data_IF_431122096738
#
_entry.id   IF_431122096738
#
_cell.length_a   1.000
_cell.length_b   1.000
_cell.length_c   1.000
_cell.angle_alpha   90.00
_cell.angle_beta   90.00
_cell.angle_gamma   90.00
#
_symmetry.space_group_name_H-M   'P 1'
#
loop_
_entity.id
_entity.type
_entity.pdbx_description
1 polymer ?
#
# COMPACT_ATOMS: atom_id res chain seq x y z
N UNK A 1 -17.68 -15.45 2.34
CA UNK A 1 -16.62 -14.74 1.56
C UNK A 1 -15.19 -15.12 2.58
N UNK A 2 -14.03 -14.48 2.17
CA UNK A 2 -12.80 -14.81 2.75
C UNK A 2 -12.70 -13.77 2.79
N UNK A 3 -12.21 -12.96 3.86
CA UNK A 3 -11.45 -12.05 4.41
C UNK A 3 -10.42 -11.79 3.15
N UNK A 4 -10.25 -10.22 3.28
CA UNK A 4 -8.52 -10.25 3.14
C UNK A 4 -7.55 -10.93 4.03
N UNK A 5 -7.87 -10.95 5.29
CA UNK A 5 -6.59 -11.72 5.70
C UNK A 5 -6.66 -12.92 6.21
N UNK A 6 -7.38 -13.66 6.42
CA UNK A 6 -7.86 -15.53 6.25
C UNK A 6 -7.33 -16.24 4.44
N UNK A 7 -7.34 -14.91 3.52
CA UNK A 7 -6.69 -15.26 1.81
C UNK A 7 -5.44 -15.40 2.12
N UNK A 8 -5.05 -13.96 2.32
CA UNK A 8 -3.65 -13.86 2.58
C UNK A 8 -2.93 -14.84 3.81
N UNK A 9 -3.35 -15.42 4.80
CA UNK A 9 -2.65 -16.06 5.60
C UNK A 9 -2.80 -17.69 5.22
N UNK A 10 -3.58 -18.02 4.49
CA UNK A 10 -3.51 -19.32 3.66
C UNK A 10 -2.30 -19.33 2.70
N UNK A 11 -2.18 -18.52 1.89
CA UNK A 11 -1.04 -18.10 1.12
C UNK A 11 0.07 -17.76 1.10
N UNK A 12 0.24 -17.11 2.46
CA UNK A 12 1.61 -16.23 2.63
C UNK A 12 3.07 -17.65 2.91
N UNK A 13 2.62 -19.02 3.53
CA UNK A 13 3.74 -19.74 3.31
C UNK A 13 3.87 -20.03 1.63
N UNK A 14 3.10 -19.64 0.61
CA UNK A 14 3.87 -20.21 -0.83
C UNK A 14 4.51 -18.68 -0.98
N UNK A 15 4.33 -17.57 -0.68
CA UNK A 15 5.09 -16.69 -0.79
C UNK A 15 6.26 -16.53 -0.33
N UNK A 16 6.55 -17.76 0.32
CA UNK A 16 8.27 -17.36 1.38
C UNK A 16 9.24 -17.16 -0.02
N UNK A 17 10.17 -16.66 -0.19
CA UNK A 17 11.12 -16.15 -0.59
C UNK A 17 11.08 -14.90 -1.77
N UNK A 18 9.93 -15.04 -1.60
CA UNK A 18 9.21 -13.40 -2.51
C UNK A 18 9.35 -12.70 -1.71
N UNK A 19 9.43 -11.23 -2.36
CA UNK A 19 8.91 -9.23 -1.65
C UNK A 19 7.73 -9.56 -1.91
N UNK A 20 7.03 -9.14 -1.04
CA UNK A 20 5.96 -9.30 -0.44
C UNK A 20 5.17 -7.86 0.80
N UNK A 21 4.49 -7.59 0.42
CA UNK A 21 4.19 -6.67 1.74
C UNK A 21 1.89 -6.23 1.50
N UNK A 22 1.47 -6.37 2.57
CA UNK A 22 0.11 -6.02 2.52
C UNK A 22 -0.15 -4.28 3.15
N UNK A 23 -0.67 -4.01 1.84
CA UNK A 23 -0.70 -2.44 2.27
C UNK A 23 -2.82 -2.21 2.57
N UNK A 24 -2.89 -0.94 2.45
CA UNK A 24 -4.25 -0.37 2.25
C UNK A 24 -5.43 -0.81 3.12
N UNK A 25 -6.59 -1.19 2.64
CA UNK A 25 -7.59 -1.06 3.72
C UNK A 25 -7.52 -2.33 5.39
N UNK A 26 -6.57 -3.66 4.22
CA UNK A 26 -6.14 -4.36 4.75
C UNK A 26 -5.45 -4.27 6.06
N UNK A 27 -4.25 -3.17 5.62
CA UNK A 27 -3.21 -2.87 6.71
C UNK A 27 -3.99 -1.67 7.76
N UNK A 28 -4.98 -1.03 7.42
CA UNK A 28 -5.99 0.09 8.05
C UNK A 28 -6.68 -1.25 9.28
N UNK A 29 -7.02 -2.27 9.05
CA UNK A 29 -7.85 -2.93 9.71
C UNK A 29 -6.71 -3.49 10.51
N UNK A 30 -5.32 -3.73 10.18
CA UNK A 30 -4.45 -4.39 11.31
C UNK A 30 -3.77 -3.30 12.25
N UNK A 31 -4.13 -1.93 11.98
CA UNK A 31 -4.16 -1.07 12.85
C UNK A 31 -5.20 -0.68 13.77
N UNK A 32 -6.35 -1.53 13.11
CA UNK A 32 -7.46 -1.07 14.22
C UNK A 32 -8.19 0.33 13.80
N UNK A 33 -8.05 0.84 12.47
CA UNK A 33 -8.50 1.99 11.86
C UNK A 33 -9.49 1.76 11.18
N UNK A 34 -9.63 0.42 10.53
CA UNK A 34 -11.33 0.01 9.64
C UNK A 34 -11.94 -1.10 10.29
N UNK A 35 -12.93 -1.74 10.55
CA UNK A 35 -13.82 -2.82 11.06
C UNK A 35 -13.76 -4.20 9.61
N UNK A 36 -14.01 -3.58 8.80
CA UNK A 36 -14.08 -4.41 6.94
C UNK A 36 -13.01 -3.36 6.14
N UNK A 37 -12.32 -3.93 5.69
CA UNK A 37 -11.38 -3.71 4.17
C UNK A 37 -12.24 -4.45 3.00
N UNK A 38 -12.00 -3.45 1.80
CA UNK A 38 -13.09 -3.74 0.85
C UNK A 38 -11.75 -4.62 0.04
N UNK A 39 -10.79 -5.02 0.04
CA UNK A 39 -9.96 -5.51 -0.88
C UNK A 39 -8.43 -6.02 -0.24
N UNK A 40 -7.82 -6.92 -1.12
CA UNK A 40 -6.44 -6.92 -0.72
C UNK A 40 -5.62 -6.38 -1.34
N UNK A 41 -5.00 -5.22 -1.10
CA UNK A 41 -3.73 -4.95 -1.65
C UNK A 41 -2.42 -5.54 -1.27
N UNK A 42 -1.95 -5.85 -2.45
CA UNK A 42 -0.63 -6.92 -2.03
C UNK A 42 0.35 -6.22 -2.51
N UNK A 43 1.61 -5.21 -2.19
CA UNK A 43 2.47 -5.17 -2.68
C UNK A 43 4.22 -5.62 -2.73
N UNK A 44 4.35 -5.58 -4.09
CA UNK A 44 5.32 -6.59 -4.37
C UNK A 44 6.46 -5.75 -5.40
N UNK A 45 7.44 -6.10 -5.03
CA UNK A 45 8.96 -5.94 -6.31
C UNK A 45 8.42 -6.12 -8.03
N UNK A 46 9.66 -5.13 -8.92
CA UNK A 46 9.11 -5.70 -9.98
C UNK A 46 9.59 -7.06 -11.20
N UNK A 47 10.61 -7.86 -10.08
CA UNK A 47 11.06 -8.80 -9.99
C UNK A 47 10.05 -9.87 -9.60
N UNK A 48 9.26 -9.78 -8.20
CA UNK A 48 8.82 -10.60 -8.05
C UNK A 48 7.72 -10.81 -8.18
N UNK A 49 6.92 -9.55 -9.20
CA UNK A 49 5.41 -9.66 -9.36
C UNK A 49 4.79 -10.43 -10.63
N UNK A 50 5.77 -11.66 -11.35
CA UNK A 50 5.36 -12.10 -11.94
C UNK A 50 5.15 -13.63 -11.41
N UNK A 51 5.71 -13.83 -10.67
CA UNK A 51 5.97 -15.08 -9.66
C UNK A 51 4.55 -15.35 -8.59
N UNK A 52 4.62 -13.54 -7.75
CA UNK A 52 2.84 -13.37 -7.14
C UNK A 52 2.24 -13.50 -8.30
N UNK A 53 2.33 -13.06 -8.86
CA UNK A 53 1.03 -13.20 -9.75
C UNK A 53 0.46 -14.84 -10.27
N UNK A 54 1.26 -15.54 -10.62
CA UNK A 54 1.70 -16.25 -10.81
C UNK A 54 0.76 -17.97 -10.13
N UNK A 55 0.85 -17.10 -8.44
CA UNK A 55 0.50 -17.83 -7.56
C UNK A 55 -0.86 -17.74 -7.25
N UNK A 56 -1.02 -16.10 -7.16
CA UNK A 56 -2.60 -16.15 -6.88
C UNK A 56 -3.24 -16.40 -8.34
N UNK A 57 -3.22 -16.37 -9.28
CA UNK A 57 -3.63 -17.21 -10.35
C UNK A 57 -4.03 -18.82 -9.98
N UNK A 58 -3.76 -19.30 -8.87
CA UNK A 58 -3.75 -20.46 -8.71
C UNK A 58 -5.00 -20.34 -8.17
N UNK A 59 -5.82 -19.26 -7.30
CA UNK A 59 -6.95 -18.97 -6.12
C UNK A 59 -7.78 -17.61 -6.70
N UNK A 60 -7.52 -17.30 -7.73
CA UNK A 60 -8.04 -16.23 -8.73
C UNK A 60 -8.17 -16.13 -10.20
N UNK A 61 -9.05 -15.12 -10.70
CA UNK A 61 -9.15 -15.31 -11.58
C UNK A 61 -8.46 -13.79 -11.86
N UNK A 62 -7.53 -13.49 -13.22
CA UNK A 62 -7.41 -11.75 -13.49
C UNK A 62 -8.69 -11.13 -13.83
N UNK A 63 -9.03 -10.41 -13.56
CA UNK A 63 -10.24 -9.26 -13.97
C UNK A 63 -9.35 -7.97 -14.12
N UNK A 64 -8.19 -7.55 -14.51
CA UNK A 64 -7.72 -6.61 -14.31
C UNK A 64 -8.31 -5.53 -15.20
N UNK A 65 -8.81 -4.45 -14.39
CA UNK A 65 -9.72 -3.01 -15.46
C UNK A 65 -8.18 -2.60 -16.52
N UNK A 66 -8.68 -1.51 -17.42
CA UNK A 66 -7.56 -0.32 -17.89
C UNK A 66 -7.12 0.16 -16.93
N UNK A 67 -5.90 0.65 -17.17
CA UNK A 67 -5.21 1.63 -16.67
C UNK A 67 -6.14 2.93 -16.00
N UNK A 68 -6.12 3.16 -14.66
CA UNK A 68 -6.91 4.33 -14.09
C UNK A 68 -6.20 5.77 -14.60
N UNK A 69 -7.26 6.86 -15.05
CA UNK A 69 -6.00 7.87 -14.89
C UNK A 69 -4.94 8.64 -13.97
N UNK A 70 -5.62 8.44 -12.77
CA UNK A 70 -4.12 9.17 -11.77
C UNK A 70 -3.08 7.94 -11.48
N UNK A 71 -3.62 6.67 -12.14
CA UNK A 71 -1.96 6.08 -11.43
C UNK A 71 -0.82 5.76 -12.70
N UNK A 72 -0.15 5.83 -12.58
CA UNK A 72 1.71 5.41 -13.43
C UNK A 72 1.89 4.36 -12.96
N UNK A 73 1.66 3.33 -12.16
CA UNK A 73 1.77 1.80 -11.53
C UNK A 73 2.49 1.42 -12.79
N UNK A 74 3.19 0.84 -12.69
CA UNK A 74 4.36 0.15 -13.68
C UNK A 74 3.92 -1.29 -13.68
N UNK A 75 3.50 -1.91 -12.87
CA UNK A 75 2.69 -3.33 -12.87
C UNK A 75 1.66 -3.54 -12.16
N UNK A 76 0.58 -3.82 -12.59
CA UNK A 76 -1.11 -3.54 -12.21
C UNK A 76 -1.48 -5.53 -12.63
N UNK A 77 -2.29 -6.19 -11.46
CA UNK A 77 -3.11 -6.58 -11.79
C UNK A 77 -4.31 -6.99 -10.79
N UNK A 78 -5.55 -6.94 -11.48
CA UNK A 78 -6.60 -7.22 -10.37
C UNK A 78 -6.67 -8.78 -9.95
N UNK A 79 -7.32 -9.41 -9.09
CA UNK A 79 -7.65 -10.90 -9.56
C UNK A 79 -8.74 -11.15 -8.38
N UNK A 80 -10.14 -11.73 -8.80
CA UNK A 80 -11.08 -12.33 -7.99
C UNK A 80 -11.39 -13.63 -7.89
N UNK A 81 -11.06 -13.54 -6.72
CA UNK A 81 -11.28 -15.10 -5.87
C UNK A 81 -12.77 -15.59 -5.99
N UNK A 82 -12.97 -16.96 -5.85
CA UNK A 82 -14.23 -17.70 -6.63
C UNK A 82 -15.53 -17.14 -5.76
N UNK A 83 -14.81 -16.40 -4.56
CA UNK A 83 -16.44 -16.04 -3.40
C UNK A 83 -16.36 -14.48 -3.56
N UNK A 84 -15.51 -13.78 -4.37
CA UNK A 84 -15.67 -12.33 -4.91
C UNK A 84 -14.46 -11.35 -4.08
N UNK A 85 -13.85 -11.89 -3.56
CA UNK A 85 -12.46 -11.20 -2.52
C UNK A 85 -11.68 -10.77 -4.05
N UNK A 86 -11.97 -9.54 -4.63
CA UNK A 86 -10.82 -8.69 -4.75
C UNK A 86 -9.20 -8.80 -4.51
N UNK A 87 -8.10 -8.61 -5.17
CA UNK A 87 -7.05 -8.95 -4.87
C UNK A 87 -6.35 -7.76 -5.55
N UNK A 88 -5.65 -6.88 -5.64
CA UNK A 88 -4.84 -5.54 -6.07
C UNK A 88 -3.64 -6.22 -5.96
N UNK A 89 -2.46 -6.15 -6.97
CA UNK A 89 -0.93 -7.06 -7.13
C UNK A 89 -0.48 -5.55 -7.39
N UNK A 90 0.56 -4.92 -7.08
CA UNK A 90 0.89 -3.75 -7.56
C UNK A 90 2.50 -3.99 -7.42
N UNK A 91 3.14 -3.86 -8.29
CA UNK A 91 4.52 -3.17 -8.45
C UNK A 91 5.41 -1.61 -8.89
N UNK A 92 5.93 -1.37 -8.46
CA UNK A 92 6.28 0.42 -8.76
C UNK A 92 5.02 1.43 -9.14
N UNK A 93 4.62 0.99 -7.71
CA UNK A 93 3.42 2.33 -7.24
C UNK A 93 4.02 3.62 -8.12
N UNK A 94 2.97 4.56 -8.54
CA UNK A 94 3.20 6.16 -9.22
C UNK A 94 1.61 6.16 -9.43
N UNK A 95 1.43 7.64 -8.67
CA UNK A 95 0.77 8.40 -8.36
C UNK A 95 0.88 9.62 -9.77
N UNK A 96 0.42 9.70 -10.37
CA UNK A 96 0.19 11.67 -11.54
C UNK A 96 -0.29 12.50 -10.21
N UNK A 97 0.59 13.26 -10.64
CA UNK A 97 -0.04 15.05 -10.00
C UNK A 97 0.05 15.94 -11.14
N UNK A 98 -0.14 17.15 -10.79
CA UNK A 98 -0.04 18.23 -11.73
C UNK A 98 1.30 18.76 -12.47
N UNK A 99 2.38 18.29 -12.05
CA UNK A 99 3.58 18.86 -12.31
C UNK A 99 4.71 17.37 -12.08
N UNK A 100 3.99 16.36 -12.49
CA UNK A 100 4.70 14.90 -13.03
C UNK A 100 3.97 13.95 -12.23
N UNK A 101 5.14 12.87 -11.35
CA UNK A 101 4.33 11.36 -10.96
C UNK A 101 4.99 11.54 -9.88
N UNK A 102 4.69 11.18 -8.60
CA UNK A 102 5.14 10.69 -7.83
C UNK A 102 5.80 9.20 -7.94
N UNK A 103 6.82 8.56 -7.35
CA UNK A 103 7.21 7.17 -7.46
C UNK A 103 7.16 6.64 -6.23
N UNK A 104 6.01 5.88 -5.63
CA UNK A 104 7.20 5.00 -4.22
C UNK A 104 7.85 3.91 -4.17
N UNK A 105 9.13 4.49 -3.65
CA UNK A 105 9.91 3.52 -3.76
C UNK A 105 10.06 2.48 -2.09
N UNK A 106 9.09 1.38 -2.85
CA UNK A 106 8.62 0.34 -2.47
C UNK A 106 9.82 -0.27 -1.74
N UNK A 107 10.34 -0.57 -0.27
CA UNK A 107 11.31 -1.48 -0.38
C UNK A 107 10.56 -2.76 0.66
N UNK A 108 10.79 -3.68 0.64
CA UNK A 108 10.66 -4.95 1.15
C UNK A 108 11.48 -5.08 2.78
N UNK A 109 12.52 -4.52 2.19
CA UNK A 109 13.41 -4.55 4.11
C UNK A 109 13.06 -3.62 4.94
N UNK A 110 11.62 -2.63 4.68
CA UNK A 110 11.00 -1.68 5.21
C UNK A 110 9.56 -1.91 5.32
N UNK A 111 9.58 -3.30 5.85
CA UNK A 111 8.24 -3.71 5.95
C UNK A 111 8.29 -4.55 7.68
N UNK A 112 7.07 -3.99 7.91
CA UNK A 112 7.17 -5.03 9.61
C UNK A 112 6.99 -6.34 9.40
N UNK A 113 6.43 -7.22 10.31
CA UNK A 113 6.20 -8.65 10.46
C UNK A 113 5.44 -8.66 11.65
N UNK A 114 3.97 -8.93 11.48
CA UNK A 114 2.98 -9.84 12.11
C UNK A 114 2.26 -10.50 11.66
N UNK A 115 2.06 -12.01 12.57
CA UNK A 115 1.07 -12.81 12.53
C UNK A 115 2.03 -13.98 11.71
N UNK A 116 2.64 -13.60 11.28
CA UNK A 116 3.26 -14.63 10.08
C UNK A 116 3.37 -13.74 8.64
N UNK A 117 2.83 -12.25 8.73
CA UNK A 117 2.33 -11.52 7.71
C UNK A 117 3.25 -10.39 7.20
N UNK A 118 3.59 -9.58 5.94
CA UNK A 118 4.62 -8.32 5.95
C UNK A 118 3.46 -7.80 5.63
N UNK A 119 3.81 -6.49 6.32
CA UNK A 119 3.02 -5.42 6.10
C UNK A 119 3.77 -4.29 5.85
N UNK A 120 2.91 -3.34 5.10
CA UNK A 120 3.78 -1.83 4.63
C UNK A 120 3.48 -0.47 5.73
N UNK A 121 4.62 -0.21 5.63
CA UNK A 121 4.67 0.86 6.69
C UNK A 121 3.19 1.82 7.16
N UNK A 122 2.99 2.61 8.12
CA UNK A 122 2.17 3.08 8.08
C UNK A 122 2.32 4.41 7.44
N UNK A 123 3.17 4.90 8.11
CA UNK A 123 3.63 6.63 7.34
C UNK A 123 3.92 6.41 5.92
N UNK A 124 4.19 5.50 5.28
CA UNK A 124 4.49 5.34 3.45
C UNK A 124 2.87 5.18 3.26
N UNK A 125 1.51 4.11 4.04
CA UNK A 125 0.44 4.92 3.69
C UNK A 125 -0.53 5.78 3.76
N UNK A 126 0.37 6.55 4.95
CA UNK A 126 -0.26 7.88 5.35
C UNK A 126 -0.44 8.86 3.89
N UNK A 127 1.23 9.12 3.57
CA UNK A 127 1.29 9.83 2.13
C UNK A 127 0.86 9.65 0.96
N UNK A 128 0.75 8.14 0.54
CA UNK A 128 0.08 7.50 -0.80
C UNK A 128 -1.52 7.94 -0.79
N UNK A 129 -2.07 7.66 0.65
CA UNK A 129 -3.57 8.24 0.62
C UNK A 129 -3.99 9.59 0.32
N UNK A 130 -3.00 10.78 1.26
CA UNK A 130 -2.82 12.02 0.82
C UNK A 130 -2.83 12.14 -0.58
N UNK A 131 -1.62 11.89 -1.16
CA UNK A 131 -1.28 11.84 -2.67
C UNK A 131 -2.85 11.34 -3.27
N UNK A 132 -3.26 10.20 -3.20
CA UNK A 132 -4.91 9.61 -4.05
C UNK A 132 -5.76 10.31 -3.06
N UNK A 133 -5.80 10.93 -2.53
CA UNK A 133 -7.06 12.29 -2.06
C UNK A 133 -8.26 11.76 -1.00
N UNK A 134 -7.43 10.62 -0.85
CA UNK A 134 -8.40 10.05 0.20
C UNK A 134 -8.42 10.51 2.01
N UNK A 135 -9.24 11.52 2.15
CA UNK A 135 -8.81 12.32 3.41
C UNK A 135 -9.38 12.00 4.62
N UNK A 136 -9.91 10.90 4.70
CA UNK A 136 -11.11 10.25 5.78
C UNK A 136 -9.73 9.37 6.20
N UNK A 137 -9.41 8.39 5.04
CA UNK A 137 -7.78 7.40 5.75
C UNK A 137 -6.74 8.26 5.80
N UNK A 138 -6.73 9.14 5.32
CA UNK A 138 -5.17 9.81 5.90
C UNK A 138 -5.48 10.36 7.03
N UNK A 139 -7.07 11.06 7.27
CA UNK A 139 -6.80 11.55 8.96
C UNK A 139 -6.79 10.87 9.61
N UNK A 140 -7.46 9.38 9.87
CA UNK A 140 -7.20 8.50 10.93
C UNK A 140 -5.81 7.54 11.11
N UNK A 141 -4.45 7.75 9.44
CA UNK A 141 -3.40 7.46 9.72
C UNK A 141 -2.94 8.39 11.04
N UNK A 142 -2.75 9.76 10.02
CA UNK A 142 -1.85 10.76 10.51
C UNK A 142 -2.42 11.28 12.46
N UNK A 143 -3.65 10.73 13.06
CA UNK A 143 -4.15 10.56 13.83
C UNK A 143 -3.62 9.74 14.94
N UNK A 144 -3.01 8.43 14.25
CA UNK A 144 -2.32 7.00 14.99
C UNK A 144 -1.16 7.06 14.72
N UNK A 145 -0.02 7.57 13.74
CA UNK A 145 1.15 7.84 13.35
C UNK A 145 1.40 8.90 15.02
N UNK A 146 0.83 9.84 15.41
CA UNK A 146 0.47 10.91 16.25
C UNK A 146 0.58 9.95 17.70
N UNK A 147 0.03 8.95 17.45
CA UNK A 147 -0.26 8.65 18.91
C UNK A 147 1.16 7.13 19.39
N UNK A 148 1.56 6.77 18.27
CA UNK A 148 2.24 5.69 17.91
C UNK A 148 3.83 5.60 17.56
N UNK A 149 4.27 6.95 16.97
CA UNK A 149 5.27 7.67 16.32
C UNK A 149 5.56 7.14 15.02
N UNK A 150 6.78 7.58 14.37
CA UNK A 150 7.09 7.09 12.93
C UNK A 150 7.97 6.00 13.17
N UNK A 151 7.96 5.33 11.92
CA UNK A 151 9.35 4.42 12.26
C UNK A 151 10.09 4.91 11.40
N UNK A 152 10.24 5.44 10.06
CA UNK A 152 10.86 5.71 8.89
C UNK A 152 11.09 7.02 8.61
N UNK A 153 11.10 8.18 9.47
CA UNK A 153 10.71 9.53 8.84
C UNK A 153 11.43 10.08 7.69
N UNK A 154 12.68 9.75 7.61
CA UNK A 154 13.87 10.13 6.83
C UNK A 154 13.01 9.22 5.19
N UNK A 155 12.88 7.97 5.36
CA UNK A 155 11.95 7.72 3.95
C UNK A 155 11.02 8.63 3.37
N UNK A 156 9.87 9.29 4.24
CA UNK A 156 8.88 10.15 4.22
C UNK A 156 10.08 11.42 3.23
N UNK A 157 10.87 12.16 4.27
CA UNK A 157 11.47 13.42 3.96
C UNK A 157 12.48 13.24 2.67
N UNK A 158 12.79 12.12 2.20
CA UNK A 158 13.21 11.71 0.95
C UNK A 158 12.18 12.17 -0.20
N UNK A 159 11.29 11.64 0.30
CA UNK A 159 9.71 11.37 -1.21
C UNK A 159 9.48 12.74 -0.59
N UNK A 160 9.76 13.58 -0.08
CA UNK A 160 8.21 14.29 0.25
C UNK A 160 9.40 16.03 -0.23
N UNK A 161 10.77 15.58 0.08
CA UNK A 161 11.32 16.98 -0.62
C UNK A 161 11.18 17.25 -2.01
N UNK A 162 10.90 16.18 -2.81
CA UNK A 162 10.99 16.16 -4.50
C UNK A 162 9.86 16.87 -5.57
N UNK A 163 9.77 18.46 -4.87
CA UNK A 163 8.54 19.02 -5.66
C UNK A 163 7.15 18.54 -5.99
N UNK A 164 6.87 18.31 -4.91
CA UNK A 164 5.17 18.43 -4.85
C UNK A 164 4.88 19.63 -4.81
N UNK A 165 3.45 19.38 -5.74
CA UNK A 165 2.24 20.81 -4.86
C UNK A 165 2.20 20.76 -3.56
N UNK A 166 2.33 21.78 -3.15
CA UNK A 166 1.88 22.37 -1.36
C UNK A 166 0.58 21.35 -1.14
N UNK A 167 -0.56 21.55 -1.64
CA UNK A 167 -1.96 21.55 -2.05
C UNK A 167 -1.85 20.00 -1.70
N UNK A 168 -0.93 19.11 -2.08
CA UNK A 168 -0.87 17.72 -1.46
C UNK A 168 -0.55 17.52 0.19
N UNK A 169 0.64 18.72 0.27
CA UNK A 169 1.58 18.36 1.67
C UNK A 169 0.73 19.22 2.51
N UNK A 170 -0.84 19.71 2.53
CA UNK A 170 -1.41 20.43 3.32
C UNK A 170 -2.80 19.65 3.46
N UNK A 171 -3.00 19.36 5.14
CA UNK A 171 -2.39 19.75 6.29
C UNK A 171 -1.56 18.97 6.39
N UNK A 172 -0.62 19.50 6.93
CA UNK A 172 0.61 18.66 7.44
C UNK A 172 0.15 18.47 8.55
N UNK A 173 0.72 17.04 9.06
CA UNK A 173 0.79 16.18 10.10
C UNK A 173 1.36 16.31 10.78
N UNK A 174 1.88 16.61 12.46
CA UNK A 174 2.47 16.81 13.59
C UNK A 174 3.75 16.06 13.30
N UNK A 175 3.65 14.90 12.58
CA UNK A 175 4.57 13.30 13.29
C UNK A 175 5.82 13.76 12.17
N UNK A 176 5.31 14.92 10.56
CA UNK A 176 6.20 15.10 9.66
C UNK A 176 7.18 15.64 10.08
N UNK A 177 8.75 14.92 9.41
CA UNK A 177 10.14 15.78 9.81
C UNK A 177 9.99 17.26 9.36
N UNK A 178 9.76 18.10 10.27
CA UNK A 178 9.58 19.28 10.40
C UNK A 178 10.87 19.48 10.62
N UNK A 179 12.51 19.59 10.20
CA UNK A 179 13.76 20.13 10.95
C UNK A 179 13.54 21.04 9.84
N UNK A 180 13.18 22.48 10.19
CA UNK A 180 13.83 23.91 9.34
C UNK A 180 16.10 23.51 9.55
#
# INVERSE_FOLDING_TARGET
>A
MSTPRAFITALAPQLAGLSWAIGGSTLLQQLGLVDEPRDLDLITTAEDFAAVKALLLQHASDITPPPHPLYATRHFARLQSADGLEIDLIAGLAIRLDKGQFRWPFDAAACWQADGLNWCMAEDWALLYRLMGYSEQTEALDEWLDEHGVTHPQRIAANLFAGYPEKYLKPAPDWWPWEE
#
